data_IF_862897161796
#
_entry.id   IF_862897161796
#
_cell.length_a   1.000
_cell.length_b   1.000
_cell.length_c   1.000
_cell.angle_alpha   90.00
_cell.angle_beta   90.00
_cell.angle_gamma   90.00
#
_symmetry.space_group_name_H-M   'P 1'
#
loop_
_entity.id
_entity.type
_entity.pdbx_description
1 polymer ?
#
# COMPACT_ATOMS: atom_id res chain seq x y z
N UNK A 1 -22.76 9.11 -5.56
CA UNK A 1 -22.31 8.68 -6.84
C UNK A 1 -21.01 9.49 -7.16
N UNK A 2 -20.51 9.07 -8.87
CA UNK A 2 -18.99 10.02 -9.05
C UNK A 2 -19.07 11.08 -9.41
N UNK A 3 -20.19 11.55 -10.07
CA UNK A 3 -21.05 12.58 -11.01
C UNK A 3 -20.03 13.08 -11.63
N UNK A 4 -18.91 12.42 -12.76
CA UNK A 4 -18.22 12.26 -13.73
C UNK A 4 -18.78 12.15 -14.90
N UNK A 5 -18.82 12.72 -16.21
CA UNK A 5 -19.92 12.12 -17.29
C UNK A 5 -19.02 10.74 -17.84
N UNK A 6 -19.47 9.68 -18.26
CA UNK A 6 -19.43 8.49 -17.99
C UNK A 6 -19.00 7.23 -17.11
N UNK A 7 -19.09 7.70 -15.85
CA UNK A 7 -18.60 7.01 -14.40
C UNK A 7 -19.76 6.55 -13.94
N UNK A 8 -19.89 5.72 -14.06
CA UNK A 8 -21.02 4.48 -12.93
C UNK A 8 -20.91 4.21 -11.48
N UNK A 9 -19.40 4.78 -11.24
CA UNK A 9 -19.03 4.82 -9.97
C UNK A 9 -20.44 4.46 -8.95
N UNK A 10 -20.84 4.32 -8.03
CA UNK A 10 -21.91 4.55 -6.87
C UNK A 10 -21.46 4.14 -5.48
N UNK A 11 -21.05 5.28 -4.69
CA UNK A 11 -20.49 4.93 -2.90
C UNK A 11 -21.36 6.11 -2.81
N UNK A 12 -21.68 6.16 -1.40
CA UNK A 12 -22.63 7.00 -0.08
C UNK A 12 -21.06 7.64 0.79
N UNK A 13 -20.34 6.97 0.75
CA UNK A 13 -18.86 7.63 1.06
C UNK A 13 -18.12 8.39 0.97
N UNK A 14 -18.17 10.14 0.80
CA UNK A 14 -17.78 11.02 0.00
C UNK A 14 -15.96 10.58 0.28
N UNK A 15 -15.92 10.41 1.16
CA UNK A 15 -14.36 10.29 1.48
C UNK A 15 -13.76 8.87 -0.01
N UNK A 16 -14.70 7.85 0.22
CA UNK A 16 -14.32 6.92 -0.63
C UNK A 16 -14.25 7.20 -2.44
N UNK A 17 -15.26 8.45 -2.63
CA UNK A 17 -16.04 9.10 -3.62
C UNK A 17 -14.24 10.01 -4.57
N UNK A 18 -13.73 10.88 -3.17
CA UNK A 18 -12.61 11.29 -3.02
C UNK A 18 -11.35 10.73 -3.81
N UNK A 19 -11.27 9.57 -3.22
CA UNK A 19 -10.33 8.69 -3.55
C UNK A 19 -10.49 7.50 -4.83
N UNK A 20 -11.56 7.95 -5.09
CA UNK A 20 -11.77 7.03 -6.46
C UNK A 20 -11.39 8.03 -7.54
N UNK A 21 -12.15 9.34 -7.68
CA UNK A 21 -11.86 10.76 -8.66
C UNK A 21 -10.16 10.65 -8.52
N UNK A 22 -9.70 10.68 -8.02
CA UNK A 22 -8.41 10.59 -7.56
C UNK A 22 -7.70 10.11 -8.08
N UNK A 23 -8.06 8.58 -8.29
CA UNK A 23 -7.25 7.44 -8.66
C UNK A 23 -7.49 7.23 -9.98
N UNK A 24 -9.07 7.26 -10.49
CA UNK A 24 -9.65 6.66 -11.74
C UNK A 24 -9.93 8.05 -12.95
N UNK A 25 -9.91 9.16 -12.16
CA UNK A 25 -10.11 10.82 -13.06
C UNK A 25 -8.80 11.34 -12.86
N UNK A 26 -8.15 11.46 -11.97
CA UNK A 26 -6.93 12.20 -11.58
C UNK A 26 -7.02 13.58 -10.86
N UNK A 27 -8.45 13.66 -10.78
CA UNK A 27 -8.90 14.78 -9.84
C UNK A 27 -8.65 14.88 -8.57
N UNK A 28 -7.81 15.91 -8.30
CA UNK A 28 -7.19 16.29 -6.72
C UNK A 28 -6.62 14.84 -6.36
N UNK A 29 -5.73 14.25 -7.11
CA UNK A 29 -4.57 13.51 -7.19
C UNK A 29 -3.37 14.21 -6.29
N UNK A 30 -3.16 13.24 -4.72
CA UNK A 30 -2.31 14.22 -4.24
C UNK A 30 -0.94 13.19 -4.09
N UNK A 31 0.41 13.13 -4.90
CA UNK A 31 1.47 12.57 -4.86
C UNK A 31 2.13 12.49 -3.16
N UNK A 32 2.20 11.43 -2.68
CA UNK A 32 3.34 11.05 -1.54
C UNK A 32 4.76 10.98 -1.91
N UNK A 33 5.41 12.03 -1.96
CA UNK A 33 6.82 11.52 -2.27
C UNK A 33 7.36 10.89 -0.83
N UNK A 34 8.62 10.53 -1.07
CA UNK A 34 9.36 9.81 -0.01
C UNK A 34 10.43 11.40 -0.04
N UNK A 35 10.62 11.21 1.38
CA UNK A 35 11.08 12.38 1.97
C UNK A 35 12.59 12.33 2.00
N UNK A 36 13.30 11.23 1.91
CA UNK A 36 14.54 11.06 2.41
C UNK A 36 15.61 11.05 0.95
N UNK A 37 17.02 11.89 1.38
CA UNK A 37 17.73 12.39 0.06
C UNK A 37 17.89 11.58 -0.82
N UNK A 38 17.99 11.85 -2.10
CA UNK A 38 18.16 11.06 -2.94
C UNK A 38 17.26 10.13 -3.45
N UNK A 39 16.16 10.42 -2.94
CA UNK A 39 15.00 9.45 -3.59
C UNK A 39 13.95 9.91 -4.44
N UNK A 40 13.67 9.91 -5.21
CA UNK A 40 12.29 10.13 -6.52
C UNK A 40 11.12 9.54 -5.98
N UNK A 41 10.93 8.45 -5.13
CA UNK A 41 10.11 7.76 -5.42
C UNK A 41 8.80 8.69 -4.78
N UNK A 42 7.76 8.14 -5.36
CA UNK A 42 6.25 8.98 -5.56
C UNK A 42 5.09 7.85 -5.34
N UNK A 43 4.04 8.01 -4.75
CA UNK A 43 3.04 7.20 -4.47
C UNK A 43 1.47 7.69 -4.48
N UNK A 44 0.67 7.05 -5.16
CA UNK A 44 -0.24 7.52 -5.20
C UNK A 44 -1.67 7.36 -4.05
N UNK A 45 -1.20 6.43 -2.72
CA UNK A 45 -1.27 6.39 -1.44
C UNK A 45 -0.45 6.70 -0.30
N UNK A 46 -0.54 6.71 0.69
CA UNK A 46 0.41 7.12 1.73
C UNK A 46 0.82 5.57 2.51
N UNK A 47 0.02 4.84 2.27
CA UNK A 47 0.44 3.37 2.71
C UNK A 47 1.11 2.87 1.83
N UNK A 48 1.52 3.25 0.90
CA UNK A 48 2.36 2.86 -0.04
C UNK A 48 3.66 3.81 -0.11
N UNK A 49 3.67 4.89 -0.01
CA UNK A 49 4.96 5.55 0.99
C UNK A 49 5.29 5.11 1.68
N UNK A 50 5.03 5.14 2.98
CA UNK A 50 5.20 4.53 3.76
C UNK A 50 6.00 2.80 3.56
N UNK A 51 5.11 1.98 2.77
CA UNK A 51 5.87 0.65 2.45
C UNK A 51 7.19 0.59 1.98
N UNK A 52 7.47 1.68 1.20
CA UNK A 52 8.50 2.05 0.20
C UNK A 52 9.45 2.51 1.05
N UNK A 53 9.55 2.98 1.97
CA UNK A 53 10.49 3.59 3.18
C UNK A 53 11.14 2.13 3.87
N UNK A 54 9.65 1.75 4.96
CA UNK A 54 10.48 0.15 5.45
C UNK A 54 11.11 -0.69 4.33
N UNK A 55 10.58 -0.87 3.27
CA UNK A 55 11.39 -1.55 2.82
C UNK A 55 12.34 -1.55 1.80
N UNK A 56 12.81 -0.03 1.56
CA UNK A 56 14.25 0.24 0.45
C UNK A 56 15.06 1.04 1.45
N UNK A 57 14.81 2.28 2.42
CA UNK A 57 15.19 2.82 3.70
C UNK A 57 15.28 2.26 4.91
N UNK A 58 14.54 1.45 5.11
CA UNK A 58 14.36 0.47 6.25
C UNK A 58 14.29 1.46 7.35
N UNK A 59 13.42 2.33 7.06
CA UNK A 59 12.72 3.23 7.92
C UNK A 59 11.49 3.11 8.34
N UNK A 60 11.32 2.79 9.83
CA UNK A 60 10.23 2.70 10.29
C UNK A 60 9.69 0.87 10.74
N UNK A 61 10.60 -0.11 10.35
CA UNK A 61 11.16 -1.24 10.05
C UNK A 61 10.07 -1.89 11.23
N UNK A 62 9.55 -3.08 11.70
CA UNK A 62 8.36 -3.77 12.15
C UNK A 62 8.76 -5.13 11.30
N UNK A 63 9.59 -5.80 11.83
CA UNK A 63 10.07 -7.18 11.21
C UNK A 63 8.48 -8.08 11.95
N UNK A 64 8.18 -8.99 11.32
CA UNK A 64 7.32 -9.39 11.25
C UNK A 64 7.74 -11.15 11.18
N UNK A 65 8.12 -11.95 12.41
CA UNK A 65 8.68 -13.24 12.65
C UNK A 65 7.68 -14.37 12.21
N UNK A 66 8.27 -15.59 11.59
CA UNK A 66 7.51 -16.77 11.66
C UNK A 66 7.30 -17.53 12.86
N UNK A 67 5.99 -18.05 13.29
CA UNK A 67 6.37 -18.55 14.16
C UNK A 67 6.99 -20.23 14.34
N UNK A 68 7.48 -20.32 13.15
CA UNK A 68 7.35 -22.08 13.01
C UNK A 68 8.93 -22.25 12.07
N UNK A 69 9.55 -21.08 12.20
CA UNK A 69 10.51 -21.08 11.36
C UNK A 69 11.63 -19.87 11.67
N UNK A 70 12.80 -19.50 11.12
CA UNK A 70 14.07 -18.53 11.47
C UNK A 70 13.12 -17.24 10.16
N UNK A 71 12.61 -17.23 9.59
CA UNK A 71 12.06 -16.54 8.47
C UNK A 71 11.23 -15.54 9.18
N UNK A 72 11.82 -13.83 8.91
CA UNK A 72 10.87 -12.85 9.01
C UNK A 72 11.18 -12.14 7.77
N UNK A 73 9.75 -11.29 7.85
CA UNK A 73 9.50 -9.72 6.55
C UNK A 73 9.20 -8.74 7.54
N UNK A 74 9.02 -7.93 6.47
CA UNK A 74 9.05 -6.07 7.13
C UNK A 74 7.31 -6.10 6.63
N UNK A 75 7.15 -7.14 5.89
CA UNK A 75 5.54 -7.00 5.67
C UNK A 75 4.76 -7.82 6.00
N UNK A 76 3.50 -8.36 6.59
CA UNK A 76 2.72 -8.85 7.11
C UNK A 76 1.99 -9.67 6.22
N UNK A 77 1.70 -8.92 5.12
CA UNK A 77 1.56 -9.84 3.32
C UNK A 77 2.48 -10.95 3.48
N UNK A 78 3.89 -10.70 3.39
CA UNK A 78 4.89 -11.70 2.69
C UNK A 78 4.88 -12.69 3.83
N UNK A 79 5.24 -12.44 5.32
CA UNK A 79 5.01 -13.43 5.79
C UNK A 79 3.45 -14.41 5.97
N UNK A 80 2.32 -13.85 5.97
CA UNK A 80 0.98 -14.66 5.30
C UNK A 80 1.38 -15.42 4.36
N UNK A 81 1.86 -15.11 3.33
CA UNK A 81 2.40 -15.29 2.32
C UNK A 81 3.54 -16.65 2.67
N UNK A 82 3.99 -16.42 2.87
CA UNK A 82 4.94 -17.68 3.86
C UNK A 82 4.36 -18.63 4.50
N UNK A 83 3.97 -18.37 5.37
CA UNK A 83 3.34 -19.05 5.97
C UNK A 83 2.19 -20.15 5.69
N UNK A 84 1.38 -19.71 4.61
CA UNK A 84 0.69 -20.48 3.64
C UNK A 84 1.01 -21.48 2.39
N UNK A 85 2.29 -21.15 2.05
CA UNK A 85 3.33 -21.92 1.11
C UNK A 85 3.95 -22.74 1.83
N UNK A 86 4.17 -22.69 3.26
CA UNK A 86 4.91 -23.81 3.65
C UNK A 86 3.99 -24.41 4.59
N UNK A 87 2.64 -24.10 4.79
CA UNK A 87 1.43 -25.33 5.09
C UNK A 87 1.21 -25.82 4.20
N UNK A 88 1.55 -25.76 3.08
CA UNK A 88 1.07 -26.52 1.73
C UNK A 88 1.81 -27.75 1.37
N UNK A 89 3.49 -27.48 2.07
CA UNK A 89 4.59 -28.58 2.30
C UNK A 89 4.96 -29.59 3.27
N UNK A 90 3.55 -29.54 4.17
CA UNK A 90 2.78 -30.51 4.94
C UNK A 90 2.20 -31.62 4.04
#
# INVERSE_FOLDING_TARGET
>A
MCGIDGCEHKNGDTTKIKVHKASKHRINMVWFSCSEDNCDYKAKHKYTSKRHKLNFHDIGVVWHHCDSCEYKAKEACTLKKHKKHKTRIK
#
